data_IF_603142152839
#
_entry.id   IF_603142152839
#
_cell.length_a   1.000
_cell.length_b   1.000
_cell.length_c   1.000
_cell.angle_alpha   90.00
_cell.angle_beta   90.00
_cell.angle_gamma   90.00
#
_symmetry.space_group_name_H-M   'P 1'
#
loop_
_entity.id
_entity.type
_entity.pdbx_description
1 polymer ?
#
# COMPACT_ATOMS: atom_id res chain seq x y z
N UNK A 1 -6.89 -17.06 12.54
CA UNK A 1 -5.52 -16.30 11.79
C UNK A 1 -4.26 -16.65 11.96
N UNK A 2 -3.42 -17.10 11.20
CA UNK A 2 -2.40 -17.47 10.95
C UNK A 2 -1.04 -16.79 11.88
N UNK A 3 0.22 -17.35 12.06
CA UNK A 3 1.32 -16.66 12.72
C UNK A 3 1.64 -15.48 11.86
N UNK A 4 2.05 -15.95 10.74
CA UNK A 4 2.48 -15.04 9.74
C UNK A 4 1.60 -13.06 9.51
N UNK A 5 0.04 -13.92 9.57
CA UNK A 5 -0.92 -13.07 9.28
C UNK A 5 -1.17 -12.04 10.23
N UNK A 6 -0.67 -12.63 11.55
CA UNK A 6 -0.64 -11.46 12.78
C UNK A 6 -0.21 -11.25 12.97
N UNK A 7 1.70 -11.04 12.67
CA UNK A 7 2.51 -10.86 12.35
C UNK A 7 2.69 -9.23 11.56
N UNK A 8 2.22 -9.47 10.33
CA UNK A 8 1.62 -8.62 9.34
C UNK A 8 1.35 -7.78 9.70
N UNK A 9 -0.23 -7.90 10.37
CA UNK A 9 -1.33 -6.72 10.85
C UNK A 9 -0.42 -5.96 12.17
N UNK A 10 0.26 -6.78 13.17
CA UNK A 10 1.02 -5.83 14.22
C UNK A 10 2.08 -4.76 13.46
N UNK A 11 2.76 -5.77 12.52
CA UNK A 11 3.88 -4.84 11.70
C UNK A 11 3.08 -3.72 11.41
N UNK A 12 1.95 -3.69 10.55
CA UNK A 12 1.06 -2.72 9.66
C UNK A 12 0.69 -1.55 10.65
N UNK A 13 0.23 -2.22 12.19
CA UNK A 13 -0.27 -1.19 13.08
C UNK A 13 0.87 -0.47 13.51
N UNK A 14 2.29 -0.77 14.07
CA UNK A 14 3.46 -0.26 14.97
C UNK A 14 4.38 0.37 13.95
N UNK A 15 4.19 0.41 12.38
CA UNK A 15 4.55 1.34 11.31
C UNK A 15 3.61 2.43 11.09
N UNK A 16 2.44 2.17 11.12
CA UNK A 16 1.42 3.39 10.99
C UNK A 16 1.51 4.45 12.29
N UNK A 17 1.33 3.81 13.22
CA UNK A 17 1.41 4.48 14.42
C UNK A 17 2.92 5.72 15.05
N UNK A 18 4.36 4.89 14.73
CA UNK A 18 5.19 5.27 14.86
C UNK A 18 6.39 5.61 13.95
N UNK A 19 6.08 5.10 12.87
CA UNK A 19 6.82 4.54 11.80
C UNK A 19 7.81 3.69 12.07
N UNK A 20 8.06 3.46 10.42
CA UNK A 20 9.67 2.06 10.05
C UNK A 20 10.46 2.31 11.12
N UNK A 21 11.25 3.50 10.58
CA UNK A 21 12.45 3.74 11.52
C UNK A 21 12.09 3.12 13.35
N UNK A 22 11.22 4.06 13.88
CA UNK A 22 11.25 3.66 15.65
C UNK A 22 11.00 2.27 15.87
N UNK A 23 9.88 1.46 14.68
CA UNK A 23 9.28 0.16 14.93
C UNK A 23 10.91 -0.91 15.34
N UNK A 24 10.56 -1.56 16.43
CA UNK A 24 11.12 -2.85 16.58
C UNK A 24 10.78 -4.27 16.47
N UNK A 25 11.12 -5.22 16.12
CA UNK A 25 10.72 -6.57 16.72
C UNK A 25 10.05 -6.88 17.33
N UNK A 26 10.56 -6.47 18.53
CA UNK A 26 10.26 -6.66 19.79
C UNK A 26 8.79 -6.52 19.94
N UNK A 27 8.46 -5.05 19.61
CA UNK A 27 7.36 -4.79 19.65
C UNK A 27 6.29 -5.50 18.71
N UNK A 28 6.65 -5.53 17.26
CA UNK A 28 5.82 -6.46 16.78
C UNK A 28 5.40 -7.67 16.78
N UNK A 29 6.73 -8.91 17.95
CA UNK A 29 5.98 -9.74 18.54
C UNK A 29 5.17 -9.74 19.45
N UNK A 30 5.23 -8.70 20.13
CA UNK A 30 4.67 -8.59 21.28
C UNK A 30 2.93 -8.37 21.09
N UNK A 31 3.10 -7.27 20.22
CA UNK A 31 1.51 -7.04 19.14
C UNK A 31 0.42 -8.06 19.12
N UNK A 32 1.77 -9.40 18.01
CA UNK A 32 0.94 -10.43 17.77
C UNK A 32 1.28 -11.73 18.38
N UNK A 33 0.97 -11.20 19.57
CA UNK A 33 1.07 -12.45 20.83
C UNK A 33 1.88 -14.08 20.00
N UNK A 34 3.08 -13.65 19.94
CA UNK A 34 4.09 -14.52 19.74
C UNK A 34 5.65 -14.35 20.13
N UNK A 35 6.23 -15.58 19.96
CA UNK A 35 7.58 -15.45 20.69
C UNK A 35 8.53 -14.60 19.36
N UNK A 36 9.54 -14.67 19.73
CA UNK A 36 10.59 -13.45 19.06
C UNK A 36 11.13 -14.39 17.69
N UNK A 37 11.34 -15.79 18.42
CA UNK A 37 11.55 -16.64 17.07
C UNK A 37 10.68 -17.23 16.49
N UNK A 38 9.67 -17.06 16.28
CA UNK A 38 8.30 -17.19 15.68
C UNK A 38 8.60 -16.40 14.16
N UNK A 39 8.55 -14.88 14.38
CA UNK A 39 9.07 -13.86 13.84
C UNK A 39 10.25 -14.63 13.08
N UNK A 40 11.58 -14.86 13.09
CA UNK A 40 12.24 -15.24 11.93
C UNK A 40 12.12 -16.25 11.44
N UNK A 41 11.06 -17.33 12.27
CA UNK A 41 10.68 -18.46 10.88
C UNK A 41 9.64 -17.63 9.61
N UNK A 42 9.22 -16.43 9.87
CA UNK A 42 9.03 -16.08 8.71
C UNK A 42 9.31 -14.41 7.69
N UNK A 43 10.29 -14.22 8.75
CA UNK A 43 10.63 -12.71 8.39
C UNK A 43 12.26 -12.60 8.71
N UNK A 44 13.13 -12.17 7.72
CA UNK A 44 14.44 -12.00 7.74
C UNK A 44 14.76 -11.03 9.09
N UNK A 45 13.93 -9.73 8.57
CA UNK A 45 13.74 -8.48 9.52
C UNK A 45 13.10 -7.64 9.21
N UNK A 46 13.22 -6.44 9.63
CA UNK A 46 11.95 -5.42 9.57
C UNK A 46 11.59 -5.22 8.35
N UNK A 47 12.65 -5.00 7.37
CA UNK A 47 12.66 -4.60 5.63
C UNK A 47 11.64 -5.52 5.13
N UNK A 48 11.80 -6.83 5.19
CA UNK A 48 11.05 -8.11 4.82
C UNK A 48 9.96 -7.66 5.23
N UNK A 49 9.13 -7.95 6.76
CA UNK A 49 7.72 -7.62 6.33
C UNK A 49 7.41 -6.14 5.62
N UNK A 50 8.06 -5.49 6.14
CA UNK A 50 7.70 -3.55 4.90
C UNK A 50 7.39 -4.06 3.41
N UNK A 51 8.19 -4.59 2.56
CA UNK A 51 8.22 -5.26 1.61
C UNK A 51 7.20 -6.02 1.46
N UNK A 52 6.53 -7.49 2.32
CA UNK A 52 5.38 -7.78 2.18
C UNK A 52 4.18 -7.16 2.11
N UNK A 53 4.00 -5.88 3.29
CA UNK A 53 2.80 -4.87 3.56
C UNK A 53 2.62 -4.08 2.23
N UNK A 54 4.18 -3.78 1.23
CA UNK A 54 3.91 -3.03 0.37
C UNK A 54 3.93 -4.24 -0.69
N UNK A 55 4.22 -4.83 -0.91
CA UNK A 55 3.96 -6.09 -2.17
C UNK A 55 2.27 -6.55 -2.35
N UNK A 56 1.51 -6.35 -1.01
CA UNK A 56 0.10 -6.04 -1.01
C UNK A 56 -0.66 -5.15 -1.25
N UNK A 57 0.24 -4.02 -1.54
CA UNK A 57 -0.62 -2.60 -1.95
C UNK A 57 -0.38 -2.82 -3.47
N UNK A 58 0.66 -3.26 -3.97
CA UNK A 58 0.83 -3.75 -5.63
C UNK A 58 -0.46 -4.66 -5.89
N UNK A 59 -0.02 -5.30 -5.39
CA UNK A 59 -1.10 -6.44 -5.91
C UNK A 59 -2.80 -6.36 -6.02
N UNK A 60 -3.18 -5.41 -4.70
CA UNK A 60 -4.68 -4.22 -4.94
C UNK A 60 -4.57 -3.63 -6.00
N UNK A 61 -3.44 -2.69 -6.44
CA UNK A 61 -3.35 -1.77 -7.65
C UNK A 61 -3.49 -2.66 -8.79
N UNK A 62 -3.31 -3.69 -9.04
CA UNK A 62 -3.25 -4.72 -10.21
C UNK A 62 -4.58 -5.09 -10.26
N UNK A 63 -5.16 -5.53 -9.36
CA UNK A 63 -6.78 -5.97 -9.27
C UNK A 63 -7.75 -4.96 -9.89
N UNK A 64 -7.25 -3.53 -9.14
CA UNK A 64 -8.01 -2.44 -9.43
C UNK A 64 -7.73 -1.71 -11.06
N UNK A 65 -6.53 -2.14 -11.74
CA UNK A 65 -6.00 -1.71 -12.99
C UNK A 65 -7.15 -2.54 -13.92
N UNK A 66 -6.93 -3.76 -13.61
CA UNK A 66 -7.52 -4.98 -14.02
C UNK A 66 -9.07 -5.11 -14.40
N UNK A 67 -9.86 -4.52 -13.21
CA UNK A 67 -11.16 -3.94 -13.07
C UNK A 67 -11.88 -2.78 -13.88
N UNK A 68 -11.10 -1.86 -13.77
CA UNK A 68 -11.05 -0.87 -14.55
C UNK A 68 -10.85 -1.14 -16.09
N UNK A 69 -9.58 -2.06 -16.66
CA UNK A 69 -9.77 -2.30 -18.05
C UNK A 69 -11.13 -3.37 -18.00
N UNK A 70 -11.52 -3.65 -18.02
CA UNK A 70 -13.10 -4.30 -17.73
C UNK A 70 -13.99 -3.89 -17.94
N UNK A 71 -14.11 -2.24 -18.09
CA UNK A 71 -15.24 -0.99 -18.05
C UNK A 71 -14.98 -0.18 -19.48
N UNK A 72 -16.21 -0.06 -19.93
CA UNK A 72 -16.33 0.19 -21.26
C UNK A 72 -15.83 1.91 -21.62
N UNK A 73 -16.57 2.62 -20.53
CA UNK A 73 -16.58 3.87 -20.99
C UNK A 73 -15.59 4.38 -20.11
N UNK A 74 -15.22 5.80 -19.76
CA UNK A 74 -14.20 6.38 -18.79
C UNK A 74 -15.09 6.92 -17.30
N UNK A 75 -16.18 7.33 -17.69
CA UNK A 75 -16.81 7.82 -16.48
C UNK A 75 -17.03 6.64 -15.16
N UNK A 76 -17.51 5.09 -16.06
CA UNK A 76 -17.12 4.00 -15.12
C UNK A 76 -16.41 3.61 -14.83
N UNK A 77 -14.86 3.68 -15.51
CA UNK A 77 -13.98 3.64 -14.60
C UNK A 77 -13.37 4.55 -13.66
N UNK A 78 -13.47 5.62 -13.77
CA UNK A 78 -13.60 6.63 -12.72
C UNK A 78 -14.08 6.48 -11.67
N UNK A 79 -15.36 6.22 -11.56
CA UNK A 79 -16.10 5.73 -11.10
C UNK A 79 -15.47 4.85 -9.75
N UNK A 80 -15.30 3.26 -10.22
CA UNK A 80 -15.10 2.01 -9.95
C UNK A 80 -13.41 2.24 -9.42
N UNK A 81 -12.64 3.30 -10.08
CA UNK A 81 -11.39 3.75 -9.46
C UNK A 81 -11.93 4.49 -8.63
N UNK A 82 -12.55 5.59 -7.99
CA UNK A 82 -12.73 6.09 -6.98
C UNK A 82 -13.59 5.35 -5.58
N UNK A 83 -14.56 4.77 -6.29
CA UNK A 83 -15.10 3.77 -5.19
C UNK A 83 -14.02 2.75 -4.69
N UNK A 84 -13.44 2.54 -5.21
CA UNK A 84 -12.49 1.11 -5.14
C UNK A 84 -11.37 1.69 -3.97
N UNK A 85 -10.21 2.87 -4.41
CA UNK A 85 -9.40 3.56 -3.70
C UNK A 85 -9.92 4.01 -2.74
N UNK A 86 -11.45 5.00 -2.55
CA UNK A 86 -11.86 5.14 -0.77
C UNK A 86 -12.01 4.02 -0.20
N UNK A 87 -12.65 2.89 -0.91
CA UNK A 87 -12.87 1.47 0.15
C UNK A 87 -11.78 0.94 0.81
N UNK A 88 -10.54 1.33 -0.06
CA UNK A 88 -8.94 0.43 0.16
C UNK A 88 -8.92 1.09 1.12
N UNK A 89 -8.77 2.63 0.99
CA UNK A 89 -8.17 3.28 1.93
C UNK A 89 -9.01 3.33 3.68
N UNK A 90 -10.34 3.15 3.59
CA UNK A 90 -11.22 3.08 4.94
C UNK A 90 -11.17 1.63 5.37
N UNK A 91 -10.76 0.82 4.38
CA UNK A 91 -10.47 -0.39 4.86
C UNK A 91 -8.90 -0.71 5.38
N UNK A 92 -8.12 0.02 4.83
CA UNK A 92 -6.77 -0.31 5.61
C UNK A 92 -5.95 1.29 5.99
N UNK A 93 -6.50 2.21 6.95
CA UNK A 93 -6.26 3.31 7.53
C UNK A 93 -4.46 3.42 7.93
N UNK A 94 -4.13 1.91 8.28
CA UNK A 94 -2.73 1.84 8.47
C UNK A 94 -1.91 2.00 7.52
N UNK A 95 -2.39 1.20 6.37
CA UNK A 95 -1.86 1.03 5.07
C UNK A 95 -1.88 2.59 4.32
N UNK A 96 -3.03 3.31 4.23
CA UNK A 96 -3.02 4.96 4.04
C UNK A 96 -2.50 5.93 4.89
N UNK A 97 -1.98 5.84 6.03
CA UNK A 97 -1.20 6.50 7.04
C UNK A 97 0.34 6.00 6.39
N UNK A 98 0.90 5.20 6.45
CA UNK A 98 2.47 4.74 5.92
C UNK A 98 2.54 5.33 4.87
N UNK A 99 1.68 5.57 3.83
CA UNK A 99 1.85 5.67 2.53
C UNK A 99 1.41 7.07 1.80
N UNK A 100 0.81 7.75 3.01
CA UNK A 100 0.34 9.44 2.51
C UNK A 100 1.04 9.95 3.50
N UNK A 101 1.31 9.53 4.97
CA UNK A 101 1.68 10.58 5.85
C UNK A 101 2.55 11.07 6.72
N UNK A 102 3.50 9.69 6.61
CA UNK A 102 4.48 9.41 7.70
C UNK A 102 5.70 8.73 6.73
N UNK A 103 6.63 9.64 5.84
CA UNK A 103 7.76 9.16 5.37
C UNK A 103 9.07 9.46 5.38
N UNK A 104 8.81 9.73 7.19
CA UNK A 104 9.92 10.92 7.64
C UNK A 104 11.35 9.90 8.08
N UNK A 105 11.37 8.59 8.61
CA UNK A 105 11.97 7.46 8.59
C UNK A 105 11.85 5.98 8.07
N UNK A 106 11.73 6.51 7.03
CA UNK A 106 11.42 4.90 5.45
C UNK A 106 13.03 5.54 4.94
N UNK A 107 13.80 4.21 4.17
CA UNK A 107 14.92 4.64 4.31
C UNK A 107 14.71 4.99 2.48
N UNK A 108 15.63 5.29 1.88
CA UNK A 108 16.25 6.16 0.54
C UNK A 108 15.76 5.30 -0.38
N UNK A 109 15.61 4.09 -0.48
CA UNK A 109 15.15 2.92 -1.25
C UNK A 109 13.81 2.60 -1.83
N UNK A 110 13.49 2.74 -0.23
CA UNK A 110 12.03 2.40 -0.12
C UNK A 110 11.38 3.48 0.17
N UNK A 111 12.03 5.10 -0.24
CA UNK A 111 11.38 6.12 -0.21
C UNK A 111 11.27 6.09 -1.74
N UNK A 112 12.19 6.10 -2.77
CA UNK A 112 12.35 5.81 -3.83
C UNK A 112 11.35 4.98 -4.74
N UNK A 113 11.23 3.25 -4.08
CA UNK A 113 10.18 2.54 -4.65
C UNK A 113 8.88 2.80 -4.53
N UNK A 114 8.30 3.82 -3.35
CA UNK A 114 7.06 3.91 -2.93
C UNK A 114 6.75 5.35 -4.23
N UNK A 115 7.30 6.03 -4.06
CA UNK A 115 7.47 7.45 -5.16
C UNK A 115 7.22 6.51 -6.69
N UNK A 116 7.99 5.92 -6.83
CA UNK A 116 7.70 4.89 -8.08
C UNK A 116 6.65 4.36 -8.08
N UNK A 117 5.82 3.41 -6.88
CA UNK A 117 4.38 3.14 -7.05
C UNK A 117 3.46 4.13 -7.04
N UNK A 118 3.54 5.40 -6.50
CA UNK A 118 2.54 6.20 -7.00
C UNK A 118 2.62 7.16 -8.61
N UNK A 119 3.83 7.43 -8.83
CA UNK A 119 3.60 7.31 -10.26
C UNK A 119 3.20 6.14 -10.94
N UNK A 120 3.64 4.95 -10.94
CA UNK A 120 2.94 4.18 -11.59
C UNK A 120 1.30 4.11 -11.59
N UNK A 121 0.89 4.59 -10.63
CA UNK A 121 -1.25 4.33 -10.30
C UNK A 121 -1.04 5.71 -11.38
N UNK A 122 -0.21 6.85 -10.89
CA UNK A 122 -0.31 8.29 -12.00
C UNK A 122 -0.52 7.89 -13.67
N UNK A 123 0.12 7.30 -14.14
CA UNK A 123 0.77 6.19 -15.47
C UNK A 123 -0.58 5.78 -15.80
N UNK A 124 -0.71 4.64 -15.18
CA UNK A 124 -1.65 3.73 -15.33
C UNK A 124 -3.21 4.90 -15.70
N UNK A 125 -3.82 5.73 -15.23
CA UNK A 125 -4.73 6.59 -15.22
C UNK A 125 -4.44 7.12 -16.52
N UNK A 126 -3.31 7.88 -16.38
CA UNK A 126 -3.02 8.42 -18.20
C UNK A 126 -3.19 7.45 -18.99
N UNK A 127 -3.20 6.63 -19.30
CA UNK A 127 -3.06 5.58 -20.56
C UNK A 127 -4.68 5.15 -20.39
N UNK A 128 -4.94 4.99 -19.26
CA UNK A 128 -6.80 4.75 -19.50
C UNK A 128 -7.25 5.68 -20.21
N UNK A 129 -6.52 7.26 -19.93
CA UNK A 129 -7.18 8.71 -20.56
C UNK A 129 -6.75 9.13 -22.00
N UNK A 130 -5.86 8.21 -22.37
CA UNK A 130 -5.35 8.38 -23.21
C UNK A 130 -6.54 8.29 -24.80
N UNK A 131 -7.34 7.79 -24.98
CA UNK A 131 -8.36 8.08 -25.61
C UNK A 131 -9.51 8.82 -25.54
N UNK A 132 -9.23 9.78 -24.61
CA UNK A 132 -10.19 11.11 -24.22
C UNK A 132 -9.79 12.53 -24.54
N UNK A 133 -10.56 13.17 -25.65
CA UNK A 133 -10.21 14.23 -25.76
C UNK A 133 -10.65 15.31 -24.98
N UNK A 134 -9.56 16.03 -24.44
CA UNK A 134 -10.00 17.04 -22.95
C UNK A 134 -9.42 18.26 -23.95
N UNK A 135 -10.12 19.10 -24.59
CA UNK A 135 -9.69 20.52 -24.74
C UNK A 135 -9.92 20.87 -23.18
N UNK A 136 -8.61 21.64 -22.50
CA UNK A 136 -8.32 22.02 -21.42
C UNK A 136 -9.28 23.27 -20.85
N UNK A 137 -10.12 23.25 -19.85
CA UNK A 137 -11.00 24.04 -19.82
C UNK A 137 -9.91 25.45 -19.98
N UNK A 138 -9.82 26.59 -20.42
CA UNK A 138 -9.25 27.22 -19.80
C UNK A 138 -9.56 28.33 -18.88
N UNK A 139 -8.60 28.86 -17.51
CA UNK A 139 -8.59 29.04 -16.48
C UNK A 139 -9.56 30.58 -16.85
#
# INVERSE_FOLDING_TARGET
MDKRNRLLAAARQAFAEKGFGKTTIDEIVDRARVAKGTFYLYFKNKEHVFKELVLLLEKHYEYLKQEMQSRHNFEDKLYVYTERYFSFLEENKDLARIGLFNFDHVDESLKKWFVRLQAFQVDSIKDAYSGANWTVIPN
#
